data_IF_730270939740
#
_entry.id   IF_730270939740
#
_cell.length_a   1.000
_cell.length_b   1.000
_cell.length_c   1.000
_cell.angle_alpha   90.00
_cell.angle_beta   90.00
_cell.angle_gamma   90.00
#
_symmetry.space_group_name_H-M   'P 1'
#
loop_
_entity.id
_entity.type
_entity.pdbx_description
1 polymer ?
#
# COMPACT_ATOMS: atom_id res chain seq x y z
N UNK A 1 32.15 -6.62 5.53
CA UNK A 1 31.83 -8.44 5.37
C UNK A 1 30.27 -8.80 5.35
N UNK A 2 29.35 -9.61 4.96
CA UNK A 2 28.36 -9.87 5.06
C UNK A 2 27.78 -10.76 6.10
N UNK A 3 26.82 -10.00 7.18
CA UNK A 3 26.89 -11.11 8.28
C UNK A 3 25.74 -11.92 8.20
N UNK A 4 26.33 -13.73 8.35
CA UNK A 4 25.03 -14.55 7.94
C UNK A 4 25.07 -14.89 9.56
N UNK A 5 23.31 -15.07 9.79
CA UNK A 5 22.96 -15.46 10.71
C UNK A 5 21.78 -16.76 11.18
N UNK A 6 21.92 -17.57 11.46
CA UNK A 6 21.18 -18.54 11.41
C UNK A 6 20.40 -19.16 13.04
N UNK A 7 19.57 -18.12 12.79
CA UNK A 7 18.34 -17.90 14.12
C UNK A 7 17.51 -18.21 13.87
N UNK A 8 16.39 -18.99 14.72
CA UNK A 8 14.96 -19.05 14.66
C UNK A 8 14.42 -18.15 14.81
N UNK A 9 13.12 -17.62 14.43
CA UNK A 9 12.49 -16.41 13.96
C UNK A 9 12.29 -16.10 16.16
N UNK A 10 12.79 -14.88 16.70
CA UNK A 10 12.69 -14.54 17.79
C UNK A 10 12.57 -12.93 17.68
N UNK A 11 12.06 -12.37 18.73
CA UNK A 11 12.11 -10.75 18.59
C UNK A 11 13.07 -10.24 18.34
N UNK A 12 14.39 -10.20 18.88
CA UNK A 12 15.55 -10.19 18.46
C UNK A 12 16.18 -10.25 17.29
N UNK A 13 15.64 -11.10 16.40
CA UNK A 13 15.83 -11.67 15.04
C UNK A 13 15.10 -10.02 14.13
N UNK A 14 14.42 -9.72 14.61
CA UNK A 14 13.84 -8.44 14.09
C UNK A 14 13.82 -7.18 14.43
N UNK A 15 15.16 -7.07 15.18
CA UNK A 15 15.22 -5.79 16.10
C UNK A 15 16.03 -4.87 15.06
N UNK A 16 15.25 -3.89 14.65
CA UNK A 16 15.75 -2.55 13.73
C UNK A 16 16.95 -2.46 12.89
N UNK A 17 17.58 -2.67 13.70
CA UNK A 17 19.10 -2.72 13.37
C UNK A 17 19.60 -3.69 12.71
N UNK A 18 19.10 -4.81 12.39
CA UNK A 18 19.15 -6.08 11.51
C UNK A 18 18.44 -5.75 10.21
N UNK A 19 18.09 -4.89 9.96
CA UNK A 19 17.22 -4.50 8.62
C UNK A 19 18.63 -3.19 8.03
N UNK A 20 19.37 -3.38 8.42
CA UNK A 20 20.50 -2.79 7.06
C UNK A 20 20.94 -3.80 6.46
N UNK A 21 21.71 -3.14 4.92
CA UNK A 21 21.93 -3.85 3.97
C UNK A 21 23.55 -4.88 4.95
N UNK A 22 23.96 -5.82 3.81
CA UNK A 22 24.96 -6.93 4.64
C UNK A 22 24.60 -7.96 5.78
N UNK A 23 22.96 -7.75 6.26
CA UNK A 23 23.21 -8.95 7.33
C UNK A 23 22.06 -9.80 6.54
N UNK A 24 22.45 -11.07 6.80
CA UNK A 24 21.31 -11.91 5.91
C UNK A 24 21.05 -12.60 7.37
N UNK A 25 19.37 -12.51 7.56
CA UNK A 25 18.62 -13.42 8.62
C UNK A 25 18.18 -14.47 8.23
N UNK A 26 18.04 -15.83 8.42
CA UNK A 26 17.64 -17.03 8.56
C UNK A 26 15.76 -16.43 8.66
N UNK A 27 15.93 -16.53 9.74
CA UNK A 27 14.24 -15.75 10.81
C UNK A 27 14.02 -14.65 9.33
N UNK A 28 14.19 -13.80 8.79
CA UNK A 28 13.95 -12.56 7.98
C UNK A 28 13.35 -13.60 7.00
N UNK A 29 14.49 -14.32 6.19
CA UNK A 29 13.98 -15.01 4.97
C UNK A 29 13.00 -15.94 5.18
N UNK A 30 13.07 -16.41 5.95
CA UNK A 30 11.57 -17.63 6.29
C UNK A 30 10.22 -16.27 6.63
N UNK A 31 10.52 -15.70 7.32
CA UNK A 31 9.49 -14.55 7.76
C UNK A 31 8.60 -13.77 6.38
N UNK A 32 9.52 -13.19 5.83
CA UNK A 32 9.66 -12.52 4.82
C UNK A 32 8.71 -13.22 3.44
N UNK A 33 9.52 -14.23 3.35
CA UNK A 33 8.78 -15.22 1.81
C UNK A 33 7.46 -15.93 2.66
N UNK A 34 7.71 -16.65 3.98
CA UNK A 34 6.18 -16.99 3.96
C UNK A 34 5.17 -16.24 4.18
N UNK A 35 5.58 -15.38 4.70
CA UNK A 35 4.15 -13.71 4.76
C UNK A 35 3.76 -13.75 3.54
N UNK A 36 4.50 -13.60 2.26
CA UNK A 36 4.12 -13.23 1.22
C UNK A 36 3.59 -14.83 0.64
N UNK A 37 3.67 -15.86 0.44
CA UNK A 37 3.31 -16.25 -0.15
C UNK A 37 1.95 -17.01 0.73
N UNK A 38 1.72 -16.65 2.18
CA UNK A 38 0.71 -17.32 2.84
C UNK A 38 -0.67 -15.91 2.22
N UNK A 39 -0.24 -14.75 2.14
CA UNK A 39 -0.74 -13.57 1.80
C UNK A 39 -1.28 -13.69 0.02
N UNK A 40 -1.21 -14.09 -0.70
CA UNK A 40 -1.05 -14.72 -1.87
C UNK A 40 -2.44 -15.33 -1.88
N UNK A 41 -2.17 -16.45 -1.27
CA UNK A 41 -2.61 -17.68 -0.93
C UNK A 41 -4.26 -17.19 -0.69
N UNK A 42 -4.59 -16.55 0.66
CA UNK A 42 -5.45 -15.56 1.10
C UNK A 42 -6.02 -14.89 -0.02
N UNK A 43 -5.53 -14.03 -0.39
CA UNK A 43 -5.98 -12.63 -1.61
C UNK A 43 -6.28 -14.14 -2.83
N UNK A 44 -5.87 -14.70 -3.23
CA UNK A 44 -6.71 -15.58 -4.32
C UNK A 44 -7.96 -16.30 -4.01
N UNK A 45 -7.94 -16.93 -2.89
CA UNK A 45 -9.29 -17.26 -2.18
C UNK A 45 -10.51 -16.36 -1.94
N UNK A 46 -9.64 -15.22 -1.36
CA UNK A 46 -10.76 -13.63 -1.22
C UNK A 46 -11.37 -13.50 -2.18
N UNK A 47 -10.58 -13.27 -3.72
CA UNK A 47 -10.68 -13.04 -5.20
C UNK A 47 -11.55 -13.98 -5.73
N UNK A 48 -11.55 -15.44 -5.47
CA UNK A 48 -12.15 -16.06 -6.10
C UNK A 48 -13.53 -16.31 -5.22
N UNK A 49 -13.65 -16.49 -4.06
CA UNK A 49 -15.08 -15.92 -3.17
C UNK A 49 -15.53 -14.80 -3.60
N UNK A 50 -15.45 -14.23 -3.20
CA UNK A 50 -15.76 -12.21 -3.81
C UNK A 50 -16.28 -12.44 -5.16
N UNK A 51 -15.69 -12.81 -6.02
CA UNK A 51 -15.65 -12.47 -7.32
C UNK A 51 -15.17 -11.54 -7.85
N UNK A 52 -14.20 -11.16 -7.59
CA UNK A 52 -13.35 -9.59 -7.33
C UNK A 52 -12.00 -9.95 -8.01
N UNK A 53 -11.47 -9.39 -9.04
CA UNK A 53 -9.94 -9.56 -9.42
C UNK A 53 -8.98 -8.83 -8.51
N UNK A 54 -8.80 -9.00 -7.26
CA UNK A 54 -7.48 -8.83 -6.58
C UNK A 54 -6.84 -9.20 -6.91
N UNK A 55 -5.86 -10.41 -7.68
CA UNK A 55 -4.70 -10.87 -7.68
C UNK A 55 -3.94 -10.50 -8.32
N UNK A 56 -3.23 -9.61 -8.09
CA UNK A 56 -2.50 -8.60 -8.61
C UNK A 56 -1.19 -8.27 -8.36
N UNK A 57 0.64 -8.61 -9.52
CA UNK A 57 1.58 -8.36 -9.16
C UNK A 57 2.39 -7.27 -8.21
N UNK A 58 1.71 -6.37 -8.27
CA UNK A 58 1.88 -5.22 -7.25
C UNK A 58 1.47 -5.53 -5.83
N UNK A 59 0.32 -5.84 -5.49
CA UNK A 59 -0.25 -6.49 -4.30
C UNK A 59 0.76 -7.58 -3.56
N UNK A 60 1.10 -8.52 -3.98
CA UNK A 60 2.52 -9.55 -4.16
C UNK A 60 3.37 -8.75 -3.47
N UNK A 61 3.93 -7.33 -4.16
CA UNK A 61 5.16 -6.84 -3.99
C UNK A 61 4.84 -5.77 -2.71
N UNK A 62 3.77 -5.75 -2.84
CA UNK A 62 3.47 -4.70 -0.96
C UNK A 62 3.54 -5.50 -0.11
N UNK A 63 2.87 -6.64 -0.05
CA UNK A 63 2.73 -7.70 0.74
C UNK A 63 4.34 -8.08 1.02
N UNK A 64 5.21 -8.85 0.31
CA UNK A 64 6.40 -8.59 0.67
C UNK A 64 7.50 -7.53 1.04
N UNK A 65 7.23 -5.96 1.05
CA UNK A 65 7.55 -4.76 1.47
C UNK A 65 6.88 -4.95 3.33
N UNK A 66 5.51 -5.29 3.38
CA UNK A 66 4.58 -5.22 5.03
C UNK A 66 5.72 -6.46 5.68
N UNK A 67 6.23 -7.70 5.17
CA UNK A 67 6.65 -8.45 5.47
C UNK A 67 8.03 -8.90 5.95
N UNK A 68 8.90 -8.16 4.76
CA UNK A 68 10.22 -8.11 4.88
C UNK A 68 10.89 -6.89 5.28
N UNK A 69 9.96 -5.98 4.65
CA UNK A 69 10.73 -4.60 5.13
C UNK A 69 9.69 -3.77 5.74
N UNK A 70 9.02 -3.96 6.77
CA UNK A 70 8.17 -3.47 7.74
C UNK A 70 8.63 -1.89 8.41
N UNK A 71 9.74 -1.64 7.94
CA UNK A 71 10.86 -0.23 8.71
C UNK A 71 10.78 0.53 7.84
N UNK A 72 10.47 0.52 6.94
CA UNK A 72 10.67 1.57 5.39
C UNK A 72 9.00 2.44 5.70
N UNK A 73 9.36 3.54 5.42
CA UNK A 73 8.35 4.39 5.31
C UNK A 73 6.73 4.00 4.05
N UNK A 74 7.71 3.44 3.01
CA UNK A 74 6.83 2.55 2.10
C UNK A 74 5.85 1.32 2.45
N UNK A 75 6.38 0.83 3.84
CA UNK A 75 5.65 -0.08 4.75
C UNK A 75 4.64 0.24 4.99
N UNK A 76 4.14 1.03 5.09
CA UNK A 76 3.12 1.94 5.99
C UNK A 76 1.88 1.80 5.53
N UNK A 77 0.58 1.70 6.18
CA UNK A 77 -0.50 1.54 6.22
C UNK A 77 -1.10 2.64 4.76
N UNK A 78 -0.36 3.86 4.65
CA UNK A 78 -1.23 5.34 3.88
C UNK A 78 -0.59 4.83 2.55
N UNK A 79 1.11 4.67 2.54
CA UNK A 79 1.81 4.35 0.89
C UNK A 79 0.69 3.26 0.55
N UNK A 80 0.72 2.35 1.50
CA UNK A 80 0.12 1.11 0.92
C UNK A 80 -1.27 1.16 0.15
N UNK A 81 -1.75 2.26 0.61
CA UNK A 81 -3.45 2.09 0.31
C UNK A 81 -3.78 3.06 -0.90
N UNK A 82 -3.36 4.32 -0.50
CA UNK A 82 -3.49 5.54 -0.95
C UNK A 82 -2.27 5.52 -2.36
N UNK A 83 -1.21 4.53 -2.47
CA UNK A 83 -0.26 4.34 -3.26
C UNK A 83 -0.86 3.63 -4.29
N UNK A 84 -1.79 2.43 -4.04
CA UNK A 84 -2.12 1.71 -5.01
C UNK A 84 -3.65 2.26 -6.15
N UNK A 85 -4.20 3.70 -4.60
CA UNK A 85 -5.55 4.08 -5.31
C UNK A 85 -4.88 5.18 -6.48
N UNK A 86 -4.04 6.09 -5.80
CA UNK A 86 -3.84 7.28 -6.85
C UNK A 86 -2.80 6.44 -8.02
N UNK A 87 -2.52 6.05 -8.02
CA UNK A 87 -1.03 5.11 -8.87
C UNK A 87 -2.69 4.62 -10.16
N UNK A 88 -4.11 3.98 -10.04
CA UNK A 88 -4.76 2.97 -10.91
C UNK A 88 -4.98 4.59 -11.08
N UNK A 89 -5.26 5.70 -10.35
CA UNK A 89 -6.39 6.87 -11.25
C UNK A 89 -5.20 7.61 -11.97
N UNK A 90 -4.03 7.50 -12.01
CA UNK A 90 -3.04 8.08 -12.55
C UNK A 90 -2.71 7.47 -13.82
N UNK A 91 -2.78 6.11 -13.54
CA UNK A 91 -2.74 5.02 -14.80
C UNK A 91 -3.78 5.20 -16.12
N UNK A 92 -4.99 5.15 -15.49
CA UNK A 92 -6.03 5.35 -16.21
C UNK A 92 -6.05 6.80 -17.02
N UNK A 93 -6.07 8.01 -16.01
CA UNK A 93 -5.57 9.25 -16.65
C UNK A 93 -4.41 9.40 -18.05
N UNK A 94 -3.68 8.83 -17.27
CA UNK A 94 -1.77 8.33 -18.49
C UNK A 94 -2.70 7.69 -19.88
N UNK A 95 -3.14 6.94 -20.02
CA UNK A 95 -3.97 5.96 -20.81
C UNK A 95 -5.09 6.77 -21.66
N UNK A 96 -6.27 7.57 -20.64
CA UNK A 96 -7.14 8.49 -21.53
C UNK A 96 -6.20 9.37 -22.58
N UNK A 97 -5.46 9.91 -21.89
CA UNK A 97 -4.47 10.87 -22.46
C UNK A 97 -3.70 10.36 -23.84
N UNK A 98 -2.87 9.55 -23.75
CA UNK A 98 -2.27 8.77 -24.64
C UNK A 98 -3.33 8.49 -26.12
N UNK A 99 -4.30 8.19 -25.68
CA UNK A 99 -5.45 7.38 -26.55
C UNK A 99 -5.60 8.90 -27.51
N UNK A 100 -6.16 9.58 -26.58
CA UNK A 100 -6.49 11.21 -27.24
C UNK A 100 -4.94 11.46 -28.25
N UNK A 101 -4.26 11.46 -28.13
CA UNK A 101 -3.26 11.99 -28.24
C UNK A 101 -2.19 11.06 -29.27
N UNK A 102 -2.35 9.63 -29.10
CA UNK A 102 -1.19 9.12 -29.89
C UNK A 102 -2.22 8.05 -30.67
N UNK A 103 -3.54 7.69 -30.64
CA UNK A 103 -4.21 7.11 -30.92
C UNK A 103 -4.07 6.04 -32.26
N UNK A 104 -3.36 6.73 -33.30
CA UNK A 104 -2.72 5.80 -34.77
C UNK A 104 -1.32 5.70 -34.50
N UNK A 105 -0.70 5.66 -33.33
CA UNK A 105 0.39 5.69 -33.01
C UNK A 105 1.22 3.92 -33.03
N UNK A 106 2.09 3.71 -33.49
CA UNK A 106 3.17 2.45 -33.83
C UNK A 106 3.53 2.20 -31.92
N UNK A 107 3.52 3.50 -31.63
CA UNK A 107 4.18 3.26 -30.23
C UNK A 107 3.04 3.35 -28.79
N UNK A 108 1.92 3.49 -29.15
CA UNK A 108 0.83 3.60 -28.37
C UNK A 108 0.79 2.75 -26.98
N UNK A 109 1.38 1.89 -26.65
CA UNK A 109 2.07 1.13 -25.84
C UNK A 109 2.65 1.65 -24.85
N UNK A 110 3.55 1.95 -25.59
CA UNK A 110 4.88 2.58 -24.92
C UNK A 110 4.15 3.94 -24.40
N UNK A 111 3.78 5.00 -25.16
CA UNK A 111 3.17 5.72 -24.76
C UNK A 111 2.17 5.90 -23.66
N UNK A 112 1.57 5.05 -23.47
CA UNK A 112 0.53 4.75 -22.31
C UNK A 112 1.09 4.18 -21.12
N UNK A 113 2.14 3.11 -21.30
CA UNK A 113 2.69 3.14 -20.18
C UNK A 113 3.78 4.57 -19.37
N UNK A 114 4.65 5.35 -20.44
CA UNK A 114 5.29 6.54 -19.75
C UNK A 114 3.96 7.08 -19.37
N UNK A 115 3.28 7.66 -19.46
CA UNK A 115 1.98 8.74 -19.22
C UNK A 115 1.18 8.17 -17.83
N UNK A 116 1.23 6.56 -17.89
CA UNK A 116 0.49 6.21 -16.51
C UNK A 116 1.44 5.90 -15.78
N UNK A 117 3.08 5.82 -15.61
CA UNK A 117 3.73 5.57 -14.31
C UNK A 117 4.18 7.48 -14.09
N UNK A 118 3.88 8.17 -15.23
CA UNK A 118 4.49 9.92 -15.06
C UNK A 118 3.27 9.71 -14.17
N UNK A 119 1.99 9.91 -14.74
CA UNK A 119 1.04 10.33 -12.98
C UNK A 119 1.00 9.72 -12.17
N UNK A 120 1.29 8.23 -12.15
CA UNK A 120 1.11 7.59 -10.72
C UNK A 120 2.15 7.85 -9.97
N UNK A 121 3.33 8.75 -10.51
CA UNK A 121 4.65 9.05 -9.46
C UNK A 121 4.20 10.17 -9.28
N UNK A 122 3.85 11.32 -9.83
CA UNK A 122 3.26 12.58 -9.56
C UNK A 122 2.14 12.42 -8.99
N UNK A 123 1.09 11.78 -8.39
CA UNK A 123 -0.06 11.88 -8.13
C UNK A 123 0.37 11.31 -6.64
N UNK A 124 1.65 9.73 -6.22
CA UNK A 124 1.77 9.49 -5.05
C UNK A 124 3.06 10.78 -4.53
N UNK A 125 3.44 11.36 -5.00
CA UNK A 125 4.41 12.54 -4.45
C UNK A 125 3.93 13.24 -3.78
N UNK A 126 2.48 14.12 -4.48
CA UNK A 126 1.22 15.02 -4.28
C UNK A 126 0.91 14.44 -2.93
N UNK A 127 0.34 13.16 -2.89
CA UNK A 127 -0.08 12.62 -1.47
C UNK A 127 0.80 12.42 -0.59
N UNK A 128 2.10 12.06 -0.39
CA UNK A 128 2.67 11.87 0.42
C UNK A 128 2.45 10.46 0.99
N UNK A 129 2.52 9.58 -0.44
CA UNK A 129 1.89 8.02 -0.52
C UNK A 129 2.98 7.14 -1.76
N UNK A 130 4.70 7.99 -1.59
CA UNK A 130 5.22 6.93 -2.36
C UNK A 130 4.96 5.60 -1.78
N UNK A 131 4.77 4.54 -2.92
CA UNK A 131 4.65 3.19 -2.81
C UNK A 131 4.90 2.56 -4.20
N UNK A 132 6.49 1.73 -4.27
CA UNK A 132 7.23 1.60 -5.41
C UNK A 132 5.98 0.39 -6.18
N UNK A 133 5.49 -0.29 -5.43
CA UNK A 133 4.52 -1.80 -6.40
C UNK A 133 3.39 -0.59 -6.97
N UNK A 134 3.01 0.08 -6.46
CA UNK A 134 1.92 1.18 -7.39
C UNK A 134 1.93 1.85 -8.30
N UNK A 135 3.22 2.14 -8.61
CA UNK A 135 4.06 2.27 -9.85
C UNK A 135 3.26 1.17 -10.68
N UNK A 136 3.43 -0.15 -10.80
CA UNK A 136 3.34 -1.49 -11.60
C UNK A 136 1.69 -1.34 -11.42
N UNK A 137 0.92 -0.73 -10.22
CA UNK A 137 -0.54 -1.12 -10.62
C UNK A 137 -1.18 0.04 -11.81
N UNK A 138 -0.60 1.49 -11.85
CA UNK A 138 -0.91 2.05 -13.04
C UNK A 138 -0.34 1.46 -14.30
N UNK A 139 0.77 0.65 -14.17
CA UNK A 139 1.01 -0.14 -15.63
C UNK A 139 0.19 -1.08 -16.05
N UNK A 140 -0.95 -1.47 -15.44
CA UNK A 140 -2.08 -2.87 -15.56
C UNK A 140 -2.43 -2.68 -16.51
N UNK A 141 -3.69 -1.13 -16.20
CA UNK A 141 -4.62 -0.89 -17.51
C UNK A 141 -4.35 -0.75 -18.84
N UNK A 142 -2.81 -0.37 -19.09
CA UNK A 142 -1.73 0.13 -20.20
C UNK A 142 -1.21 -1.31 -21.13
N UNK A 143 -1.44 -2.46 -20.39
CA UNK A 143 -0.63 -3.77 -20.62
C UNK A 143 -1.54 -4.82 -20.34
N UNK A 144 -2.15 -5.17 -19.47
CA UNK A 144 -3.38 -6.23 -19.08
C UNK A 144 -4.85 -6.06 -19.60
N UNK A 145 -5.35 -6.54 -19.88
CA UNK A 145 -6.98 -7.13 -20.01
C UNK A 145 -7.39 -6.15 -18.95
N UNK A 146 -8.30 -5.23 -19.22
CA UNK A 146 -8.99 -4.80 -17.88
C UNK A 146 -10.17 -5.83 -17.04
N UNK A 147 -9.75 -6.45 -15.76
CA UNK A 147 -11.16 -7.40 -15.40
C UNK A 147 -12.03 -6.86 -14.83
N UNK A 148 -12.22 -5.31 -14.75
CA UNK A 148 -13.01 -4.61 -14.17
C UNK A 148 -13.53 -3.25 -14.85
N UNK A 149 -14.59 -2.72 -14.37
CA UNK A 149 -14.54 -1.17 -14.84
C UNK A 149 -13.82 -0.83 -14.57
N UNK A 150 -13.18 0.39 -15.65
CA UNK A 150 -12.34 1.52 -15.59
C UNK A 150 -12.29 2.25 -14.47
N UNK A 151 -13.59 2.97 -13.83
CA UNK A 151 -13.79 3.43 -12.51
C UNK A 151 -14.20 2.79 -11.17
N UNK A 152 -13.91 1.37 -11.13
CA UNK A 152 -14.15 0.61 -10.08
C UNK A 152 -12.21 0.02 -9.51
N UNK A 153 -11.99 0.12 -11.10
CA UNK A 153 -10.04 -0.14 -10.35
C UNK A 153 -9.73 0.33 -9.13
N UNK A 154 -9.73 1.88 -9.82
CA UNK A 154 -8.88 2.02 -7.55
C UNK A 154 -9.36 1.78 -6.96
N UNK A 155 -11.21 1.77 -6.47
CA UNK A 155 -11.75 1.40 -5.62
C UNK A 155 -10.79 -0.58 -5.07
N UNK A 156 -10.86 -1.29 -6.05
CA UNK A 156 -10.52 -2.23 -5.60
C UNK A 156 -8.86 -2.31 -5.19
N UNK A 157 -7.87 -1.81 -6.14
CA UNK A 157 -6.43 -1.33 -5.77
C UNK A 157 -6.46 -1.39 -4.31
N UNK A 158 -7.57 -0.27 -3.62
CA UNK A 158 -7.66 0.46 -2.45
C UNK A 158 -8.27 -0.94 -1.60
N UNK A 159 -8.88 -1.65 -1.90
CA UNK A 159 -9.17 -2.54 -1.26
C UNK A 159 -8.33 -3.60 -1.07
N UNK A 160 -7.45 -4.34 -2.20
CA UNK A 160 -6.39 -5.02 -2.11
C UNK A 160 -5.09 -4.63 -1.52
N UNK A 161 -4.55 -3.08 -1.38
CA UNK A 161 -4.04 -2.43 -0.01
C UNK A 161 -4.48 -2.79 1.20
N UNK A 162 -5.26 -2.65 1.25
CA UNK A 162 -6.01 -2.80 2.76
C UNK A 162 -6.16 -3.76 3.34
N UNK A 163 -6.47 -4.72 2.46
CA UNK A 163 -5.98 -6.58 2.75
C UNK A 163 -4.62 -6.49 2.96
N UNK A 164 -3.94 -5.78 2.22
CA UNK A 164 -2.11 -5.99 2.88
C UNK A 164 -2.11 -5.87 3.93
N UNK A 165 -2.30 -4.48 4.40
CA UNK A 165 -2.20 -4.09 5.62
C UNK A 165 -3.24 -4.79 6.55
N UNK A 166 -4.23 -5.35 6.61
CA UNK A 166 -4.63 -6.15 7.57
C UNK A 166 -3.76 -7.19 7.46
N UNK A 167 -3.36 -7.90 7.23
CA UNK A 167 -2.36 -9.06 6.52
C UNK A 167 -1.21 -8.98 7.38
N UNK A 168 -0.80 -7.62 6.96
CA UNK A 168 0.79 -7.27 7.41
C UNK A 168 0.74 -6.76 8.88
N UNK A 169 -0.39 -6.35 9.57
CA UNK A 169 -0.48 -5.66 10.66
C UNK A 169 -0.26 -7.18 11.47
N UNK A 170 -1.52 -8.08 11.66
CA UNK A 170 -1.30 -9.58 11.88
C UNK A 170 -0.46 -10.33 12.05
N UNK A 171 0.55 -10.15 10.73
CA UNK A 171 1.74 -11.10 10.59
C UNK A 171 2.56 -10.48 11.68
N UNK A 172 2.82 -9.27 11.44
CA UNK A 172 4.10 -8.70 12.39
C UNK A 172 3.74 -8.48 13.56
N UNK A 173 2.68 -8.14 14.49
CA UNK A 173 2.32 -8.20 15.32
C UNK A 173 2.80 -9.31 16.27
N UNK A 174 3.09 -10.89 15.58
CA UNK A 174 3.93 -12.06 16.46
C UNK A 174 5.13 -11.64 17.36
N UNK A 175 6.49 -11.17 15.92
CA UNK A 175 7.37 -10.39 16.73
C UNK A 175 7.82 -8.98 16.59
N UNK A 176 6.86 -7.87 16.62
CA UNK A 176 7.31 -6.57 16.68
C UNK A 176 6.16 -5.60 16.61
N UNK A 177 5.92 -4.38 16.86
CA UNK A 177 4.87 -3.39 16.70
C UNK A 177 4.89 -3.05 15.36
N UNK A 178 3.60 -3.09 14.93
CA UNK A 178 3.23 -2.84 13.68
C UNK A 178 2.05 -1.80 13.44
N UNK A 179 1.38 -0.35 12.69
CA UNK A 179 2.99 -0.15 12.09
C UNK A 179 4.18 0.56 12.87
N UNK A 180 5.31 0.79 12.71
CA UNK A 180 6.14 0.68 13.55
C UNK A 180 6.43 2.29 13.70
N UNK A 181 7.03 2.54 15.20
CA UNK A 181 6.98 4.04 15.13
C UNK A 181 7.78 5.13 14.05
N UNK A 182 6.71 5.91 13.83
CA UNK A 182 7.85 7.48 13.57
C UNK A 182 8.59 8.06 14.61
N UNK A 183 9.97 8.28 13.94
CA UNK A 183 10.90 9.21 14.73
C UNK A 183 10.11 10.02 15.14
N UNK A 184 9.26 10.81 14.16
CA UNK A 184 8.67 12.69 14.96
C UNK A 184 7.45 11.93 15.95
N UNK A 185 7.00 10.77 15.74
CA UNK A 185 5.43 10.41 16.50
C UNK A 185 5.20 9.57 17.73
N UNK A 186 5.19 10.18 18.89
CA UNK A 186 5.10 9.83 19.60
C UNK A 186 3.37 9.21 20.53
N UNK A 187 3.16 9.38 19.41
CA UNK A 187 1.59 9.56 20.15
C UNK A 187 1.15 8.07 19.46
N UNK A 188 0.22 7.04 20.63
CA UNK A 188 -0.11 6.03 20.67
C UNK A 188 -1.74 6.53 20.80
N UNK A 189 -2.28 5.94 19.90
CA UNK A 189 -3.74 6.16 19.50
C UNK A 189 -4.34 4.35 19.36
N UNK A 190 -5.49 4.20 20.55
CA UNK A 190 -5.64 2.11 20.51
C UNK A 190 -4.27 1.56 20.34
N UNK A 191 -3.25 1.98 20.66
CA UNK A 191 -2.36 1.26 20.60
C UNK A 191 -1.51 0.94 19.79
N UNK A 192 -1.56 1.66 18.39
CA UNK A 192 -1.18 2.08 17.04
C UNK A 192 -0.19 3.52 17.14
N UNK A 193 0.74 3.63 16.59
CA UNK A 193 1.69 4.51 16.81
C UNK A 193 1.36 5.06 15.01
N UNK A 194 -0.02 5.81 15.10
CA UNK A 194 -0.72 6.29 14.44
C UNK A 194 -1.10 7.76 14.81
N UNK A 195 -1.22 8.87 14.35
CA UNK A 195 -2.47 10.14 14.31
C UNK A 195 -3.44 9.58 14.24
N UNK A 196 -4.78 10.17 15.38
CA UNK A 196 -6.01 10.22 15.55
C UNK A 196 -6.76 10.11 14.46
N UNK A 197 -6.31 10.79 13.69
CA UNK A 197 -6.84 11.00 12.09
C UNK A 197 -6.60 10.00 10.98
N UNK A 198 -5.22 9.48 11.11
CA UNK A 198 -5.27 8.08 10.30
C UNK A 198 -5.56 7.23 10.74
N UNK A 199 -6.15 7.01 12.02
CA UNK A 199 -6.47 6.04 12.78
C UNK A 199 -7.94 5.78 12.38
N UNK A 200 -8.62 6.93 12.37
CA UNK A 200 -9.66 7.15 12.12
C UNK A 200 -10.48 6.71 10.67
N UNK A 201 -9.33 7.10 9.80
CA UNK A 201 -9.45 7.03 8.73
C UNK A 201 -9.34 5.56 7.99
N UNK A 202 -8.48 5.05 8.69
CA UNK A 202 -7.86 3.16 8.22
C UNK A 202 -9.03 2.47 8.95
N UNK A 203 -9.53 3.04 10.29
CA UNK A 203 -10.79 2.31 10.57
C UNK A 203 -11.91 2.36 9.48
N UNK A 204 -12.19 3.28 9.09
CA UNK A 204 -13.44 3.80 8.08
C UNK A 204 -12.98 3.08 6.73
N UNK A 205 -11.77 2.69 6.16
CA UNK A 205 -11.70 1.79 5.13
C UNK A 205 -12.07 0.41 5.62
N UNK A 206 -11.22 -0.10 6.70
CA UNK A 206 -11.26 -1.32 7.32
C UNK A 206 -13.09 -1.53 7.12
N UNK A 207 -13.91 -0.74 7.72
CA UNK A 207 -15.08 -1.18 7.66
C UNK A 207 -15.90 -1.22 5.92
N UNK A 208 -15.33 -0.50 5.22
CA UNK A 208 -16.07 -0.50 3.90
C UNK A 208 -15.15 -1.85 3.27
N UNK A 209 -14.16 -2.31 3.73
CA UNK A 209 -13.44 -3.81 3.11
C UNK A 209 -14.33 -4.78 3.57
N UNK A 210 -14.48 -4.51 5.17
CA UNK A 210 -15.53 -5.78 5.46
C UNK A 210 -16.50 -5.84 4.43
N UNK A 211 -17.20 -4.75 4.57
CA UNK A 211 -18.34 -4.44 3.66
C UNK A 211 -18.75 -5.50 1.84
N UNK A 212 -17.32 -5.04 1.14
CA UNK A 212 -16.75 -5.37 0.25
C UNK A 212 -16.89 -7.11 0.01
N UNK A 213 -16.23 -7.70 1.15
CA UNK A 213 -15.69 -8.97 1.62
C UNK A 213 -17.53 -9.55 1.51
N UNK A 214 -18.45 -8.85 2.04
CA UNK A 214 -19.52 -9.53 1.58
C UNK A 214 -20.70 -9.57 0.40
N UNK A 215 -19.80 -9.21 -0.61
CA UNK A 215 -20.08 -9.50 -2.31
C UNK A 215 -21.34 -11.25 -1.95
N UNK A 216 -20.81 -11.93 -1.89
CA UNK A 216 -21.45 -13.35 -1.72
C UNK A 216 -22.77 -12.85 -1.40
N UNK A 217 -22.99 -12.65 0.08
CA UNK A 217 -23.95 -12.29 -0.21
C UNK A 217 -25.10 -11.16 -0.22
N UNK A 218 -24.81 -10.48 -0.57
CA UNK A 218 -25.44 -8.59 -1.32
C UNK A 218 -24.56 -7.90 -1.90
N UNK A 219 -24.97 -7.56 -3.21
CA UNK A 219 -24.68 -6.88 -3.98
C UNK A 219 -24.95 -5.31 -3.35
N UNK A 220 -25.73 -4.97 -2.38
CA UNK A 220 -26.06 -3.40 -1.65
C UNK A 220 -25.02 -3.66 -0.39
N UNK A 221 -25.05 -4.78 -0.23
CA UNK A 221 -23.39 -4.75 1.36
C UNK A 221 -22.04 -4.53 0.21
N UNK A 222 -22.19 -5.04 -0.52
CA UNK A 222 -20.79 -4.26 -1.71
C UNK A 222 -20.79 -2.83 -1.94
N UNK A 223 -22.07 -2.48 -2.55
CA UNK A 223 -21.94 -1.29 -3.35
C UNK A 223 -21.72 -0.03 -1.91
N UNK A 224 -22.71 -0.44 -0.63
CA UNK A 224 -21.88 0.31 1.16
C UNK A 224 -20.55 0.27 0.77
N UNK A 225 -19.98 -1.10 1.05
CA UNK A 225 -18.46 -1.37 1.18
C UNK A 225 -17.77 -0.25 0.03
N UNK A 226 -18.11 -0.26 -1.31
CA UNK A 226 -17.30 0.90 -2.22
C UNK A 226 -17.36 2.24 -1.72
N UNK A 227 -18.72 2.67 -1.15
CA UNK A 227 -19.05 3.97 -1.06
C UNK A 227 -17.86 3.96 0.56
N UNK A 228 -18.12 3.58 1.05
CA UNK A 228 -17.56 3.74 2.72
C UNK A 228 -15.88 3.32 2.20
N UNK A 229 -15.43 2.25 1.83
CA UNK A 229 -13.76 2.09 1.36
C UNK A 229 -13.63 3.40 1.10
N UNK A 230 -14.33 4.23 -0.17
CA UNK A 230 -14.04 5.47 -0.33
C UNK A 230 -13.93 6.36 0.25
N UNK A 231 -14.71 7.03 0.88
CA UNK A 231 -14.89 8.02 2.06
C UNK A 231 -13.67 7.64 3.02
N UNK A 232 -13.32 6.51 3.25
CA UNK A 232 -12.06 5.94 4.05
C UNK A 232 -10.70 6.68 3.52
N UNK A 233 -10.66 5.77 1.88
CA UNK A 233 -9.45 6.30 1.41
C UNK A 233 -9.46 7.50 1.08
N UNK A 234 -10.03 8.78 0.68
CA UNK A 234 -10.23 9.78 0.26
C UNK A 234 -9.74 10.56 1.88
N UNK A 235 -10.28 10.31 3.29
CA UNK A 235 -9.99 10.81 4.42
C UNK A 235 -8.68 10.49 4.62
N UNK A 236 -8.22 9.60 4.65
CA UNK A 236 -6.74 9.23 4.29
C UNK A 236 -5.78 9.90 4.17
N UNK A 237 -6.40 9.64 2.28
CA UNK A 237 -5.18 10.46 1.44
C UNK A 237 -5.56 12.33 1.74
N UNK A 238 -6.32 12.94 1.97
CA UNK A 238 -6.29 14.21 2.32
C UNK A 238 -5.77 14.76 3.84
N UNK A 239 -5.29 14.07 4.45
CA UNK A 239 -4.62 14.21 5.95
C UNK A 239 -3.52 15.06 5.81
N UNK A 240 -2.87 14.62 4.89
CA UNK A 240 -1.46 14.97 5.09
C UNK A 240 -1.78 16.21 4.93
N UNK A 241 -2.54 17.26 4.06
CA UNK A 241 -2.75 18.77 3.57
C UNK A 241 -3.32 19.64 4.90
N UNK A 242 -3.95 18.73 6.06
CA UNK A 242 -4.48 19.22 7.20
C UNK A 242 -3.57 19.08 8.71
N UNK A 243 -2.47 18.26 8.62
CA UNK A 243 -1.49 17.88 9.57
C UNK A 243 -0.49 19.04 9.11
N UNK A 244 -0.24 19.53 8.25
CA UNK A 244 0.75 20.70 8.06
C UNK A 244 0.80 21.80 8.89
N UNK A 245 -0.75 22.38 9.83
CA UNK A 245 -0.44 23.38 10.92
C UNK A 245 0.37 23.27 11.90
N UNK A 246 1.12 22.23 12.15
CA UNK A 246 2.49 22.22 12.96
C UNK A 246 4.04 22.23 12.83
N UNK A 247 3.91 22.37 11.73
CA UNK A 247 5.71 22.83 11.45
C UNK A 247 5.68 24.73 12.13
N UNK A 248 5.80 24.65 13.41
CA UNK A 248 6.32 26.14 13.83
C UNK A 248 7.25 25.81 13.86
N UNK A 249 8.18 26.19 13.31
CA UNK A 249 9.79 27.58 13.46
C UNK A 249 10.40 26.50 14.27
N UNK A 250 10.92 25.62 14.18
CA UNK A 250 12.20 25.27 14.59
C UNK A 250 13.48 25.46 13.69
N UNK A 251 14.60 26.05 14.46
CA UNK A 251 15.99 26.58 13.16
C UNK A 251 16.57 25.32 13.06
N UNK A 252 16.80 25.20 11.09
CA UNK A 252 16.98 23.93 10.64
C UNK A 252 18.77 23.48 10.74
N UNK A 253 19.47 24.29 12.26
CA UNK A 253 20.75 24.32 12.55
C UNK A 253 21.05 23.39 13.16
N UNK A 254 20.63 22.36 13.39
CA UNK A 254 20.57 20.71 14.29
C UNK A 254 21.11 19.54 13.47
N UNK A 255 20.52 19.42 11.94
CA UNK A 255 20.50 18.53 11.22
C UNK A 255 21.41 18.15 10.67
N UNK A 256 22.87 18.80 10.67
CA UNK A 256 24.09 18.94 10.02
C UNK A 256 25.51 18.54 10.46
N UNK A 257 25.21 17.50 11.82
CA UNK A 257 26.05 17.48 12.65
C UNK A 257 25.88 15.57 13.22
N UNK A 258 25.79 14.75 12.41
CA UNK A 258 26.58 13.34 12.70
C UNK A 258 27.09 13.25 11.48
#
# INVERSE_FOLDING_TARGET
MPQIRFRLPCRQEFAQELYRPGVISFARILWGSLGSGIFLFLLSLCSSTCDIPLLSPPLAATCFIGAACPYLHVARPKPAIIGHFVSAIGGLAGIALATVLASSSPLLIEIKLGLAVTFAAALMQIFDADHPPAAATAAIPAILPQPVTAWLFPLHMAWGGMLVVIFTFVWNRVWFEYPVPKLDCSTRWCGLYLQRNEALALLASLIGTLFMALKPISNILYAFGLLWLFAGTLALMWQHFFSRSRIKNEPIEKICNI
#
